data_IF_483000624020
#
_entry.id   IF_483000624020
#
_cell.length_a   1.000
_cell.length_b   1.000
_cell.length_c   1.000
_cell.angle_alpha   90.00
_cell.angle_beta   90.00
_cell.angle_gamma   90.00
#
_symmetry.space_group_name_H-M   'P 1'
#
loop_
_entity.id
_entity.type
_entity.pdbx_description
1 polymer ?
#
# COMPACT_ATOMS: atom_id res chain seq x y z
N UNK A 1 5.14 19.65 -10.24
CA UNK A 1 5.02 17.43 -10.39
C UNK A 1 4.19 17.96 -8.87
N UNK A 2 2.16 17.83 -9.06
CA UNK A 2 1.88 17.23 -7.77
C UNK A 2 2.17 16.34 -7.25
N UNK A 3 2.20 15.55 -6.09
CA UNK A 3 2.62 14.26 -5.70
C UNK A 3 1.18 13.58 -5.99
N UNK A 4 1.64 13.12 -7.17
CA UNK A 4 0.85 11.60 -7.09
C UNK A 4 0.21 11.31 -5.83
N UNK A 5 -0.94 11.27 -5.70
CA UNK A 5 -2.38 10.62 -4.90
C UNK A 5 -2.50 9.20 -5.03
N UNK A 6 -1.60 8.23 -4.13
CA UNK A 6 -1.96 7.14 -4.23
C UNK A 6 -3.41 6.99 -3.24
N UNK A 7 -4.15 5.49 -3.52
CA UNK A 7 -4.85 4.79 -3.12
C UNK A 7 -4.60 4.03 -2.53
N UNK A 8 -4.74 2.87 -1.35
CA UNK A 8 -4.61 1.23 -1.25
C UNK A 8 -6.10 0.86 -1.31
N UNK A 9 -6.03 0.21 -2.04
CA UNK A 9 -7.62 -0.19 -2.65
C UNK A 9 -7.93 -2.31 -2.79
N UNK A 10 -8.64 -2.32 -2.02
CA UNK A 10 -9.28 -3.91 -2.48
C UNK A 10 -10.12 -4.20 -3.30
N UNK A 11 -11.00 -2.86 -3.36
CA UNK A 11 -12.20 -2.90 -4.72
C UNK A 11 -11.58 -2.33 -5.81
N UNK A 12 -10.84 -2.96 -6.39
CA UNK A 12 -10.27 -3.16 -8.02
C UNK A 12 -10.07 -4.58 -8.20
N UNK A 13 -9.99 -4.13 -9.79
CA UNK A 13 -10.52 -5.13 -10.80
C UNK A 13 -8.88 -6.34 -10.96
N UNK A 14 -8.01 -5.55 -10.44
CA UNK A 14 -6.17 -6.34 -10.44
C UNK A 14 -6.33 -6.83 -8.95
N UNK A 15 -7.20 -6.29 -7.90
CA UNK A 15 -6.83 -6.94 -6.19
C UNK A 15 -7.53 -8.39 -6.46
N UNK A 16 -6.81 -9.59 -6.42
CA UNK A 16 -6.87 -10.67 -6.35
C UNK A 16 -7.14 -11.33 -4.57
N UNK A 17 -8.57 -12.48 -4.84
CA UNK A 17 -8.24 -12.68 -3.75
C UNK A 17 -8.49 -11.81 -2.32
N UNK A 18 -8.75 -10.60 -2.57
CA UNK A 18 -9.05 -9.59 -1.18
C UNK A 18 -7.58 -8.92 -0.83
N UNK A 19 -6.49 -8.82 -1.69
CA UNK A 19 -5.26 -9.04 -2.00
C UNK A 19 -5.21 -7.30 -2.06
N UNK A 20 -4.58 -6.35 -1.20
CA UNK A 20 -4.80 -4.73 -1.35
C UNK A 20 -4.27 -4.51 -3.03
N UNK A 21 -4.18 -3.57 -3.44
CA UNK A 21 -3.47 -3.25 -4.96
C UNK A 21 -3.32 -1.63 -4.38
N UNK A 22 -2.19 -0.67 -4.90
CA UNK A 22 -1.84 0.45 -4.63
C UNK A 22 -2.10 0.68 -6.27
N UNK A 23 -2.99 2.00 -6.47
CA UNK A 23 -3.64 2.69 -7.28
C UNK A 23 -3.25 4.36 -7.18
N UNK A 24 -2.93 4.95 -8.18
CA UNK A 24 -2.45 5.99 -8.59
C UNK A 24 -3.99 6.97 -9.00
N UNK A 25 -3.53 8.46 -8.97
CA UNK A 25 -4.66 8.89 -9.75
C UNK A 25 -5.25 8.92 -10.96
N UNK A 26 -4.74 8.45 -12.24
CA UNK A 26 -4.07 8.13 -13.41
C UNK A 26 -5.35 6.69 -13.58
N UNK A 27 -5.25 5.83 -12.56
CA UNK A 27 -5.82 4.34 -12.45
C UNK A 27 -5.32 3.24 -12.18
N UNK A 28 -3.61 3.55 -12.65
CA UNK A 28 -2.68 2.63 -12.94
C UNK A 28 -2.67 2.05 -11.52
N UNK A 29 -2.57 0.25 -11.11
CA UNK A 29 -2.63 -0.31 -9.90
C UNK A 29 -0.86 -0.94 -10.19
N UNK A 30 -0.16 -0.89 -8.99
CA UNK A 30 0.73 -1.08 -8.78
C UNK A 30 0.83 -2.10 -7.36
N UNK A 31 1.51 -3.42 -7.42
CA UNK A 31 2.06 -4.54 -6.93
C UNK A 31 2.95 -3.67 -5.68
N UNK A 32 3.35 -4.66 -4.87
CA UNK A 32 4.08 -4.09 -3.37
C UNK A 32 5.51 -4.12 -3.81
N UNK A 33 5.84 -5.00 -5.09
CA UNK A 33 7.06 -5.10 -5.75
C UNK A 33 7.54 -3.80 -6.83
N UNK A 34 6.61 -3.30 -7.28
CA UNK A 34 6.86 -2.13 -8.49
C UNK A 34 7.06 -0.95 -8.14
N UNK A 35 8.28 -0.10 -8.89
CA UNK A 35 8.82 0.76 -8.99
C UNK A 35 7.40 1.96 -9.11
N UNK A 36 7.30 2.92 -8.60
CA UNK A 36 6.57 4.22 -8.93
C UNK A 36 6.96 5.34 -9.29
N UNK A 37 5.99 5.88 -10.13
CA UNK A 37 6.93 7.15 -10.94
C UNK A 37 8.16 8.08 -9.99
N UNK A 38 7.71 8.44 -8.87
CA UNK A 38 8.84 8.63 -7.74
C UNK A 38 10.29 8.04 -7.88
N UNK A 39 10.55 6.75 -8.15
CA UNK A 39 11.43 6.18 -8.07
C UNK A 39 11.60 4.81 -7.00
N UNK A 40 10.62 5.16 -6.15
CA UNK A 40 10.67 4.75 -4.76
C UNK A 40 9.47 3.13 -4.93
N UNK A 41 9.74 2.16 -4.20
CA UNK A 41 9.40 1.19 -4.31
C UNK A 41 7.43 1.18 -3.55
N UNK A 42 6.65 0.46 -4.28
CA UNK A 42 5.22 0.81 -3.57
C UNK A 42 5.69 0.15 -2.33
N UNK A 43 5.72 -0.77 -1.87
CA UNK A 43 5.98 -1.29 -0.56
C UNK A 43 6.34 -0.30 0.58
N UNK A 44 7.73 0.23 -0.08
CA UNK A 44 8.09 1.13 0.92
C UNK A 44 7.07 2.69 1.37
N UNK A 45 6.81 2.73 0.17
CA UNK A 45 5.18 4.35 0.25
C UNK A 45 4.53 3.67 1.11
N UNK A 46 3.98 2.20 0.99
CA UNK A 46 2.99 2.19 1.59
C UNK A 46 3.33 1.67 3.14
N UNK A 47 4.43 1.68 3.64
CA UNK A 47 5.08 1.48 4.74
C UNK A 47 5.03 2.76 5.59
N UNK A 48 5.46 3.53 4.39
CA UNK A 48 5.34 5.09 5.14
C UNK A 48 4.13 5.80 5.16
N UNK A 49 3.41 5.20 4.40
CA UNK A 49 2.05 6.13 4.18
C UNK A 49 1.02 5.49 5.32
N UNK A 50 1.18 3.90 5.99
CA UNK A 50 0.86 3.76 7.27
C UNK A 50 1.32 4.21 8.99
N UNK A 51 2.52 5.51 8.67
CA UNK A 51 3.30 5.79 9.83
C UNK A 51 2.67 7.50 9.65
N UNK A 52 2.10 7.80 9.13
CA UNK A 52 1.60 9.42 8.84
C UNK A 52 -0.16 9.55 9.19
N UNK A 53 -0.80 10.08 9.21
CA UNK A 53 -2.15 10.41 9.79
C UNK A 53 -2.63 9.01 10.31
N UNK A 54 -4.07 9.49 11.01
CA UNK A 54 -5.19 8.51 11.72
C UNK A 54 -5.42 7.32 10.59
N UNK A 55 -5.10 6.58 10.36
CA UNK A 55 -5.41 5.40 9.61
C UNK A 55 -6.46 4.90 10.55
N UNK A 56 -7.51 3.96 9.62
CA UNK A 56 -7.96 3.55 10.18
C UNK A 56 -7.66 2.13 10.53
N UNK A 57 -8.44 1.08 11.44
CA UNK A 57 -8.02 -0.49 11.53
C UNK A 57 -7.79 -1.07 9.75
N UNK A 58 -8.88 -0.74 9.71
CA UNK A 58 -8.92 -1.68 7.97
C UNK A 58 -8.03 -1.18 6.83
N UNK A 59 -7.59 0.41 6.76
CA UNK A 59 -6.60 0.58 6.30
C UNK A 59 -5.10 -0.42 6.32
N UNK A 60 -4.94 0.00 8.21
CA UNK A 60 -3.87 -0.82 8.37
C UNK A 60 -3.49 -2.54 8.37
N UNK A 61 -4.36 -2.92 8.38
CA UNK A 61 -5.12 -4.45 8.06
C UNK A 61 -4.53 -4.34 6.00
N UNK A 62 -4.76 -3.48 5.77
CA UNK A 62 -4.84 -3.60 4.29
C UNK A 62 -3.47 -3.28 3.57
N UNK A 63 -2.54 -2.11 4.66
CA UNK A 63 -1.05 -1.94 4.43
C UNK A 63 -0.66 -2.96 4.90
N UNK A 64 -0.58 -3.70 6.25
CA UNK A 64 0.12 -4.82 6.61
C UNK A 64 0.06 -6.08 5.23
N UNK A 65 -1.22 -6.59 5.48
CA UNK A 65 -1.53 -7.23 4.08
C UNK A 65 -0.61 -6.85 2.73
N UNK A 66 -1.15 -5.81 2.77
CA UNK A 66 0.24 -5.12 1.16
C UNK A 66 1.63 -5.51 1.04
N UNK A 67 2.09 -4.97 2.15
CA UNK A 67 3.74 -4.88 2.49
C UNK A 67 4.54 -6.10 3.20
N UNK A 68 3.37 -7.06 3.65
CA UNK A 68 3.65 -8.70 4.29
C UNK A 68 4.13 -9.34 2.67
N UNK A 69 3.60 -8.78 1.67
CA UNK A 69 3.93 -9.46 0.26
C UNK A 69 5.46 -9.28 -0.32
N UNK A 70 5.86 -7.83 0.50
CA UNK A 70 7.54 -7.56 0.15
C UNK A 70 8.15 -8.00 1.48
N UNK A 71 7.99 -8.74 2.54
CA UNK A 71 8.36 -9.65 3.61
C UNK A 71 8.60 -8.38 4.35
N UNK A 72 7.91 -7.01 4.44
CA UNK A 72 8.28 -6.02 5.52
C UNK A 72 7.27 -6.46 6.58
N UNK A 73 7.59 -6.91 7.53
CA UNK A 73 7.07 -7.61 9.15
C UNK A 73 6.53 -5.91 9.54
N UNK A 74 4.86 -6.94 10.36
CA UNK A 74 4.62 -5.47 11.14
C UNK A 74 5.41 -5.19 12.36
N UNK A 75 5.18 -4.35 12.73
CA UNK A 75 5.93 -4.02 13.93
C UNK A 75 5.07 -4.90 15.14
N UNK A 76 6.26 -5.53 16.18
CA UNK A 76 5.79 -6.74 16.79
C UNK A 76 4.92 -6.46 18.05
N UNK A 77 3.57 -6.43 17.62
CA UNK A 77 2.48 -6.22 18.87
C UNK A 77 2.70 -6.86 19.89
N UNK A 78 3.06 -5.85 20.94
CA UNK A 78 3.42 -6.24 22.03
C UNK A 78 1.74 -6.63 23.17
N UNK A 79 1.51 -8.08 22.74
CA UNK A 79 0.57 -8.75 23.67
C UNK A 79 0.39 -8.54 25.09
#
# INVERSE_FOLDING_TARGET
MNPSTYTLTTDHATSSYGIPVLVDDEGNAYGPFDTLPSGECAAEWVARWMRFQERTEEDLEAGWAFVGQAGIEPPPTFA
#
